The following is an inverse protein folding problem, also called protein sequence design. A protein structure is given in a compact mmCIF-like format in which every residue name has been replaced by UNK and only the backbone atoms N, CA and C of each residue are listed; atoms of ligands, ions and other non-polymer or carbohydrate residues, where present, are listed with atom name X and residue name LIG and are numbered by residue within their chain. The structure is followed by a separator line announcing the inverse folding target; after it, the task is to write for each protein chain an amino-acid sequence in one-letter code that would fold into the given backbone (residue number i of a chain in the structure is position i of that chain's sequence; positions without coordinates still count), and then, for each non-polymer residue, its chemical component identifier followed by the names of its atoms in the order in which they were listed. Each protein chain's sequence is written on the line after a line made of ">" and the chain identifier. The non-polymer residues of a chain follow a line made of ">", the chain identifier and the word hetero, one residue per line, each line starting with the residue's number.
data_IF_348719403804
#
_entry.id   IF_348719403804
#
_cell.length_a   1.000
_cell.length_b   1.000
_cell.length_c   1.000
_cell.angle_alpha   90.00
_cell.angle_beta   90.00
_cell.angle_gamma   90.00
#
_symmetry.space_group_name_H-M   'P 1'
#
loop_
_entity.id
_entity.type
_entity.pdbx_description
1 polymer ?
#
# COMPACT_ATOMS: atom_id res chain seq x y z
N UNK A 1 14.83 -10.74 7.28
CA UNK A 1 14.03 -10.09 5.60
C UNK A 1 12.85 -11.14 5.74
N UNK A 2 11.53 -10.75 5.78
CA UNK A 2 10.35 -11.21 5.32
C UNK A 2 9.79 -10.66 3.79
N UNK A 3 9.79 -11.94 2.76
CA UNK A 3 9.22 -11.44 1.38
C UNK A 3 7.50 -12.01 1.63
N UNK A 4 6.86 -10.98 1.27
CA UNK A 4 5.88 -11.22 1.18
C UNK A 4 4.92 -10.48 0.32
N UNK A 5 4.12 -11.22 -0.63
CA UNK A 5 2.70 -11.07 -1.48
C UNK A 5 1.37 -11.10 -1.21
N UNK A 6 0.69 -10.44 -1.56
CA UNK A 6 -0.83 -9.98 -1.56
C UNK A 6 -1.60 -9.91 -2.36
N UNK A 7 -2.68 -10.18 -2.19
CA UNK A 7 -3.30 -9.56 -3.38
C UNK A 7 -4.88 -8.56 -2.89
N UNK A 8 -5.32 -7.79 -3.50
CA UNK A 8 -6.25 -7.04 -2.90
C UNK A 8 -6.33 -5.99 -5.12
N UNK A 9 -8.31 -5.54 -4.86
CA UNK A 9 -9.38 -5.75 -5.81
C UNK A 9 -9.96 -4.18 -5.59
N UNK A 10 -8.71 -3.47 -6.53
CA UNK A 10 -9.67 -2.36 -6.97
C UNK A 10 -10.87 -2.03 -7.59
N UNK A 11 -11.69 -1.09 -7.62
CA UNK A 11 -12.80 -0.77 -8.31
C UNK A 11 -12.50 -0.70 -9.85
N UNK A 12 -13.10 -1.22 -10.84
CA UNK A 12 -12.45 -1.65 -12.25
C UNK A 12 -12.59 0.14 -12.51
N UNK A 13 -13.77 0.83 -12.53
CA UNK A 13 -14.05 2.28 -12.52
C UNK A 13 -12.86 2.97 -11.72
N UNK A 14 -12.21 3.03 -10.82
CA UNK A 14 -11.70 3.58 -10.35
C UNK A 14 -10.26 3.51 -10.54
N UNK A 15 -10.08 2.61 -11.42
CA UNK A 15 -8.52 2.68 -11.66
C UNK A 15 -7.73 3.74 -11.81
N UNK A 16 -8.10 4.67 -13.04
CA UNK A 16 -7.36 5.93 -12.73
C UNK A 16 -6.83 6.66 -12.17
N UNK A 17 -7.93 6.98 -11.15
CA UNK A 17 -8.02 7.99 -9.86
C UNK A 17 -6.72 6.73 -8.84
N UNK A 18 -6.96 5.78 -8.38
CA UNK A 18 -6.54 4.99 -7.52
C UNK A 18 -4.49 5.34 -8.12
N UNK A 19 -4.33 5.45 -10.07
CA UNK A 19 -3.15 5.51 -10.36
C UNK A 19 -2.47 6.44 -10.16
N UNK A 20 -3.46 7.60 -10.41
CA UNK A 20 -2.91 8.99 -9.92
C UNK A 20 -2.45 9.33 -8.32
N UNK A 21 -3.46 8.91 -7.54
CA UNK A 21 -2.57 9.17 -5.74
C UNK A 21 -1.16 8.37 -5.96
N UNK A 22 -1.12 7.06 -6.65
CA UNK A 22 0.24 6.54 -6.53
C UNK A 22 1.61 6.95 -7.15
N UNK A 23 0.93 8.22 -8.00
CA UNK A 23 1.96 8.76 -8.66
C UNK A 23 2.65 9.96 -7.43
N UNK A 24 1.42 10.11 -6.56
CA UNK A 24 2.05 11.54 -5.63
C UNK A 24 2.04 10.75 -4.29
N UNK A 25 2.37 10.18 -3.92
CA UNK A 25 2.34 10.02 -2.87
C UNK A 25 2.89 10.42 -1.93
N UNK A 26 2.49 10.99 -0.83
CA UNK A 26 3.40 11.99 -0.05
C UNK A 26 4.50 11.43 0.78
N UNK A 27 4.95 12.74 0.94
CA UNK A 27 6.89 12.13 1.46
C UNK A 27 6.24 11.60 3.01
N UNK A 28 5.35 11.79 3.73
CA UNK A 28 4.79 11.70 4.81
C UNK A 28 4.94 10.03 5.09
N UNK A 29 4.35 9.49 3.86
CA UNK A 29 4.02 8.01 3.70
C UNK A 29 4.87 7.12 3.63
N UNK A 30 5.76 7.80 3.08
CA UNK A 30 7.18 7.10 2.53
C UNK A 30 7.85 7.06 3.82
N UNK A 31 7.63 7.94 4.38
CA UNK A 31 9.00 8.00 5.45
C UNK A 31 8.60 7.25 6.16
N UNK A 32 6.96 6.94 6.69
CA UNK A 32 6.67 6.02 7.60
C UNK A 32 6.67 4.49 7.40
N UNK A 33 6.58 4.29 5.90
CA UNK A 33 6.90 2.71 5.18
C UNK A 33 8.40 3.06 5.52
N UNK A 34 9.32 3.28 5.18
CA UNK A 34 10.87 3.13 5.69
C UNK A 34 11.27 3.14 7.27
N UNK A 35 10.32 3.71 8.24
CA UNK A 35 10.58 3.57 9.76
C UNK A 35 9.82 2.51 9.64
N UNK A 36 8.75 1.70 9.65
CA UNK A 36 8.70 0.48 9.52
C UNK A 36 8.90 -1.01 8.97
N UNK A 37 10.17 -0.70 8.13
CA UNK A 37 11.15 -1.78 7.51
C UNK A 37 10.43 -1.72 6.22
N UNK A 38 9.42 -1.48 6.09
CA UNK A 38 9.05 -1.64 4.10
C UNK A 38 10.03 -1.63 3.31
N UNK A 39 10.55 -2.36 2.53
CA UNK A 39 11.44 -2.13 1.41
C UNK A 39 11.09 -2.76 0.17
N UNK A 40 11.98 -2.35 -1.13
CA UNK A 40 11.74 -3.10 -2.15
C UNK A 40 10.01 -3.43 -2.57
N UNK A 41 9.23 -2.46 -2.66
CA UNK A 41 7.60 -1.92 -2.59
C UNK A 41 7.09 -2.26 -4.01
N UNK A 42 6.90 -3.15 -4.20
CA UNK A 42 6.05 -3.32 -6.11
C UNK A 42 4.38 -3.69 -5.95
N UNK A 43 3.73 -3.05 -6.95
CA UNK A 43 2.42 -2.90 -7.36
C UNK A 43 2.60 -3.23 -8.50
N UNK A 44 1.33 -4.55 -8.83
CA UNK A 44 1.13 -4.67 -10.18
C UNK A 44 -0.39 -4.77 -10.06
N UNK A 45 -0.93 -4.01 -11.80
CA UNK A 45 -2.08 -3.87 -11.49
C UNK A 45 -3.05 -4.42 -12.96
N UNK A 46 -3.79 -5.36 -12.69
CA UNK A 46 -4.37 -5.90 -14.14
C UNK A 46 -5.68 -5.52 -14.30
N UNK A 47 -5.67 -4.92 -15.81
CA UNK A 47 -6.85 -4.45 -15.99
C UNK A 47 -8.93 -4.39 -15.57
N UNK A 48 -8.64 -5.78 -15.17
CA UNK A 48 -10.30 -5.80 -14.38
C UNK A 48 -9.84 -5.05 -13.08
N UNK A 49 -8.31 -4.68 -12.57
CA UNK A 49 -8.37 -4.32 -10.77
C UNK A 49 -7.57 -4.94 -9.82
N UNK A 50 -7.67 -6.11 -10.23
CA UNK A 50 -6.85 -7.61 -9.67
C UNK A 50 -5.35 -6.79 -9.53
N UNK A 51 -4.89 -6.51 -8.36
CA UNK A 51 -3.93 -5.86 -8.16
C UNK A 51 -2.74 -7.00 -7.18
N UNK A 52 -1.45 -7.27 -7.31
CA UNK A 52 -0.67 -8.07 -6.74
C UNK A 52 0.52 -7.31 -6.35
N UNK A 53 0.38 -7.23 -4.92
CA UNK A 53 2.04 -6.33 -3.99
C UNK A 53 2.44 -7.34 -3.74
N UNK A 54 3.91 -6.76 -3.74
CA UNK A 54 5.08 -7.64 -3.50
C UNK A 54 6.05 -6.64 -1.85
N UNK A 55 5.87 -6.97 -1.08
CA UNK A 55 7.29 -6.03 -0.27
C UNK A 55 8.28 -6.94 0.43
N UNK A 56 9.23 -6.55 0.55
CA UNK A 56 10.59 -6.80 1.64
C UNK A 56 10.14 -6.18 2.80
N UNK A 57 10.23 -6.71 4.06
CA UNK A 57 10.04 -5.91 5.16
C UNK A 57 11.36 -6.85 5.93
N UNK A 58 11.80 -5.60 6.82
CA UNK A 58 13.39 -5.69 7.67
C UNK A 58 13.05 -6.99 8.74
N UNK A 59 11.64 -7.25 9.54
CA UNK A 59 12.32 -7.88 10.80
C UNK A 59 10.73 -9.02 10.07
N UNK A 60 8.98 -8.81 10.96
CA UNK A 60 8.05 -9.83 10.19
C UNK A 60 6.75 -8.99 9.75
N UNK A 61 6.11 -9.27 9.25
CA UNK A 61 5.28 -8.31 7.72
C UNK A 61 4.11 -8.25 9.71
N UNK A 62 3.64 -8.56 10.54
CA UNK A 62 2.57 -8.48 11.20
C UNK A 62 3.51 -7.27 11.91
N UNK A 63 4.58 -6.69 12.39
CA UNK A 63 5.41 -6.17 12.94
C UNK A 63 5.76 -4.75 12.13
N UNK A 64 5.48 -5.36 10.63
CA UNK A 64 5.44 -4.16 10.00
C UNK A 64 3.85 -3.41 9.46
N UNK A 65 2.92 -4.26 9.87
CA UNK A 65 1.62 -3.44 9.91
C UNK A 65 1.43 -2.85 11.07
N UNK A 66 1.59 -3.71 12.21
CA UNK A 66 1.24 -2.84 13.45
C UNK A 66 1.60 -1.83 13.64
N UNK A 67 2.88 -1.11 13.11
CA UNK A 67 3.97 -0.03 13.38
C UNK A 67 3.08 0.93 12.03
N UNK A 68 2.69 0.43 10.74
CA UNK A 68 1.96 1.29 10.40
C UNK A 68 1.00 2.09 10.80
N UNK A 69 -0.03 0.84 11.52
CA UNK A 69 -1.64 1.57 11.97
C UNK A 69 -1.15 2.59 12.88
N UNK A 70 0.16 2.97 13.81
CA UNK A 70 0.33 3.68 14.69
C UNK A 70 0.67 4.95 14.23
N UNK A 71 0.41 5.16 12.24
CA UNK A 71 1.65 6.03 11.72
C UNK A 71 0.30 7.10 11.28
N UNK A 72 -0.06 8.18 11.75
CA UNK A 72 -0.90 9.55 11.15
C UNK A 72 -0.56 9.58 9.55
N UNK A 73 0.68 9.45 8.71
CA UNK A 73 0.21 9.31 7.50
C UNK A 73 -0.26 8.40 6.54
N UNK A 74 -0.63 7.08 7.26
CA UNK A 74 -1.14 5.95 6.79
C UNK A 74 -2.63 5.63 7.17
N UNK A 75 -2.84 6.48 8.33
CA UNK A 75 -4.34 6.69 8.44
C UNK A 75 -4.77 7.77 7.23
N UNK A 76 -4.33 8.41 7.18
CA UNK A 76 -4.65 9.51 6.29
C UNK A 76 -4.72 9.29 4.83
N UNK A 77 -3.99 8.38 4.22
CA UNK A 77 -3.53 7.47 3.31
C UNK A 77 -4.75 6.33 2.71
N UNK A 78 -5.10 5.72 3.98
CA UNK A 78 -6.22 4.74 4.61
C UNK A 78 -7.34 5.44 3.66
N UNK A 79 -7.59 6.02 4.56
CA UNK A 79 -8.79 6.82 4.32
C UNK A 79 -9.11 7.43 3.07
N UNK A 80 -8.19 7.44 2.54
CA UNK A 80 -8.22 8.55 0.68
C UNK A 80 -8.06 7.23 -0.28
N UNK A 81 -7.60 6.07 0.10
CA UNK A 81 -7.79 4.92 -0.27
C UNK A 81 -9.16 4.27 -0.39
N UNK A 82 -9.47 3.76 0.62
CA UNK A 82 -10.88 3.46 0.89
C UNK A 82 -11.95 3.25 0.11
N UNK A 83 -12.38 4.00 -0.88
CA UNK A 83 -13.52 4.18 -1.75
C UNK A 83 -12.78 3.74 -3.11
N UNK A 84 -11.50 3.23 -3.26
CA UNK A 84 -11.15 2.75 -4.68
C UNK A 84 -11.36 1.27 -4.57
N UNK A 85 -11.34 0.58 -3.19
CA UNK A 85 -11.41 -1.28 -2.90
C UNK A 85 -12.89 -1.75 -3.13
N UNK A 86 -13.05 -2.99 -3.39
CA UNK A 86 -13.80 -3.26 -3.40
C UNK A 86 -14.38 -4.00 -1.75
N UNK A 87 -14.99 -3.97 -1.59
CA UNK A 87 -15.60 -4.55 0.22
C UNK A 87 -15.70 -5.61 -0.06
#
# INVERSE_FOLDING_TARGET
>A
MQRVGFLLKVKEDRIPEYKAHHRAVSPDMLDALRRNGWGNYSLFMRPDGLMFGYVEVSDDFRAALDGMSGEDANSRWQTLMEPFFES
#
